data_IF_079132231237
#
_entry.id   IF_079132231237
#
_cell.length_a   1.000
_cell.length_b   1.000
_cell.length_c   1.000
_cell.angle_alpha   90.00
_cell.angle_beta   90.00
_cell.angle_gamma   90.00
#
_symmetry.space_group_name_H-M   'P 1'
#
loop_
_entity.id
_entity.type
_entity.pdbx_description
1 polymer ?
#
# COMPACT_ATOMS: atom_id res chain seq x y z
N UNK A 1 -5.00 20.28 8.63
CA UNK A 1 -4.53 18.89 8.30
C UNK A 1 -5.41 18.36 7.66
N UNK A 2 -4.27 17.50 6.66
CA UNK A 2 -4.71 16.62 5.15
C UNK A 2 -5.11 15.59 5.82
N UNK A 3 -6.36 14.77 4.95
CA UNK A 3 -7.02 13.90 5.62
C UNK A 3 -6.51 12.39 4.87
N UNK A 4 -5.18 12.11 4.28
CA UNK A 4 -4.72 11.58 2.90
C UNK A 4 -3.57 11.61 3.36
N UNK A 5 -2.96 10.09 3.06
CA UNK A 5 -1.21 9.80 2.80
C UNK A 5 -1.40 8.43 1.85
N UNK A 6 -0.33 8.81 1.17
CA UNK A 6 -0.41 7.67 -0.52
C UNK A 6 0.33 7.34 0.41
N UNK A 7 1.86 7.24 0.71
CA UNK A 7 3.20 6.69 0.58
C UNK A 7 3.22 5.49 2.03
N UNK A 8 3.31 4.64 2.33
CA UNK A 8 3.57 3.74 3.49
C UNK A 8 3.99 2.44 2.81
N UNK A 9 4.74 1.56 3.80
CA UNK A 9 5.06 0.12 3.63
C UNK A 9 4.76 -0.80 4.89
N UNK A 10 4.52 -1.87 4.57
CA UNK A 10 3.85 -2.64 5.44
C UNK A 10 4.97 -4.33 5.60
N UNK A 11 5.05 -5.12 7.14
CA UNK A 11 5.60 -5.57 7.00
C UNK A 11 5.96 -6.80 5.86
N UNK A 12 5.27 -6.78 4.72
CA UNK A 12 5.88 -7.81 3.48
C UNK A 12 7.27 -6.77 2.75
N UNK A 13 7.85 -6.04 3.40
CA UNK A 13 9.51 -5.40 3.47
C UNK A 13 9.75 -6.25 4.73
N UNK A 14 10.97 -6.35 4.72
CA UNK A 14 11.72 -6.39 6.54
C UNK A 14 11.99 -5.44 6.97
N UNK A 15 12.37 -4.19 6.26
CA UNK A 15 12.63 -3.10 7.10
C UNK A 15 11.53 -2.47 7.33
N UNK A 16 9.98 -2.83 7.09
CA UNK A 16 9.09 -1.91 7.36
C UNK A 16 8.02 -2.83 8.75
N UNK A 17 7.52 -2.06 9.60
CA UNK A 17 7.25 -2.82 11.01
C UNK A 17 5.76 -2.63 11.29
N UNK A 18 5.06 -2.31 10.47
CA UNK A 18 3.54 -2.23 10.27
C UNK A 18 2.28 -3.21 9.51
N UNK A 19 1.79 -3.82 9.74
CA UNK A 19 0.18 -4.41 9.38
C UNK A 19 -0.79 -3.64 8.56
N UNK A 20 -1.43 -3.77 7.52
CA UNK A 20 -2.51 -3.08 7.02
C UNK A 20 -3.51 -2.62 7.98
N UNK A 21 -3.75 -3.93 9.62
CA UNK A 21 -4.49 -3.46 10.55
C UNK A 21 -4.22 -2.19 11.46
N UNK A 22 -2.82 -2.37 11.30
CA UNK A 22 -1.74 -1.21 12.18
C UNK A 22 -2.47 0.19 11.82
N UNK A 23 -2.00 0.28 10.41
CA UNK A 23 -2.49 1.99 9.55
C UNK A 23 -3.84 1.80 9.28
N UNK A 24 -5.16 1.30 9.64
CA UNK A 24 -6.31 1.15 9.79
C UNK A 24 -6.75 1.80 11.19
N UNK A 25 -6.12 1.38 12.08
CA UNK A 25 -6.04 1.72 13.88
C UNK A 25 -5.52 2.89 13.40
N UNK A 26 -4.37 3.16 13.54
CA UNK A 26 -3.65 5.13 13.76
C UNK A 26 -4.44 5.91 12.60
N UNK A 27 -4.99 5.36 11.60
CA UNK A 27 -5.29 6.39 10.32
C UNK A 27 -6.97 6.65 11.49
N UNK A 28 -7.63 5.94 12.32
CA UNK A 28 -8.97 6.40 12.48
C UNK A 28 -8.43 7.41 13.43
N UNK A 29 -7.25 6.93 14.78
CA UNK A 29 -6.81 7.76 15.50
C UNK A 29 -6.76 9.13 15.32
N UNK A 30 -5.97 9.51 13.71
CA UNK A 30 -5.42 9.99 13.49
C UNK A 30 -6.30 11.35 12.62
N UNK A 31 -7.44 10.97 12.35
CA UNK A 31 -8.44 11.39 11.49
C UNK A 31 -8.24 11.26 10.06
N UNK A 32 -7.54 10.61 9.43
CA UNK A 32 -6.98 10.32 8.35
C UNK A 32 -8.21 9.58 7.84
N UNK A 33 -9.01 9.48 6.78
CA UNK A 33 -9.79 8.95 5.93
C UNK A 33 -9.53 8.51 4.70
N UNK A 34 -8.22 8.73 4.38
CA UNK A 34 -7.74 7.85 3.37
C UNK A 34 -6.47 8.00 3.10
N UNK A 35 -5.87 6.18 3.57
CA UNK A 35 -4.72 5.85 3.03
C UNK A 35 -4.34 4.75 2.16
N UNK A 36 -2.92 5.00 1.24
CA UNK A 36 -2.44 4.14 0.35
C UNK A 36 -1.18 3.43 0.50
N UNK A 37 -0.93 1.97 0.82
CA UNK A 37 -0.17 0.96 0.74
C UNK A 37 0.36 0.80 -0.46
N UNK A 38 1.43 0.87 -0.30
CA UNK A 38 2.63 1.21 -1.31
C UNK A 38 3.88 0.12 -0.68
N UNK A 39 4.08 -1.24 -0.93
CA UNK A 39 4.96 -1.76 -0.46
C UNK A 39 5.59 -1.58 -2.07
N UNK A 40 7.07 -2.09 -1.65
CA UNK A 40 8.08 -1.93 -2.98
C UNK A 40 7.83 -2.91 -3.98
N UNK A 41 8.07 -2.48 -5.44
CA UNK A 41 8.09 -3.69 -6.05
C UNK A 41 9.48 -4.77 -6.07
N UNK A 42 8.31 -5.79 -6.85
CA UNK A 42 9.04 -7.30 -6.40
C UNK A 42 11.02 -7.47 -7.08
N UNK A 43 10.92 -6.25 -7.73
CA UNK A 43 12.52 -5.84 -8.36
C UNK A 43 13.51 -5.43 -7.18
N UNK A 44 12.60 -5.02 -5.88
CA UNK A 44 13.66 -4.70 -4.97
C UNK A 44 14.19 -5.75 -4.73
N UNK A 45 15.68 -5.41 -3.50
CA UNK A 45 15.63 -5.98 -2.79
C UNK A 45 15.01 -6.46 -1.01
N UNK A 46 14.25 -7.34 -0.46
CA UNK A 46 13.83 -7.00 0.51
C UNK A 46 12.44 -6.67 0.00
N UNK A 47 12.08 -7.02 -1.28
CA UNK A 47 10.41 -6.68 -1.81
C UNK A 47 9.36 -8.13 -1.13
N UNK A 48 7.83 -7.48 -1.29
CA UNK A 48 7.27 -8.75 -1.63
C UNK A 48 7.31 -9.70 -2.72
N UNK A 49 6.62 -11.13 -3.25
CA UNK A 49 6.63 -11.36 -4.10
C UNK A 49 5.19 -10.63 -4.51
N UNK A 50 5.16 -10.84 -6.01
CA UNK A 50 4.24 -10.41 -6.78
C UNK A 50 3.23 -10.71 -6.53
N UNK A 51 2.92 -12.08 -5.98
CA UNK A 51 1.37 -12.63 -5.99
C UNK A 51 0.67 -11.45 -4.33
N UNK A 52 1.70 -10.71 -3.71
CA UNK A 52 1.12 -9.82 -2.72
C UNK A 52 0.18 -8.60 -3.66
N UNK A 53 0.39 -8.18 -4.38
CA UNK A 53 0.18 -7.26 -5.30
C UNK A 53 -1.40 -7.33 -5.79
N UNK A 54 -1.23 -8.85 -6.70
CA UNK A 54 -1.97 -9.47 -7.49
C UNK A 54 -3.47 -9.36 -6.35
N UNK A 55 -2.74 -10.17 -5.19
CA UNK A 55 -4.29 -10.41 -4.21
C UNK A 55 -4.79 -9.38 -3.25
N UNK A 56 -4.29 -8.07 -3.91
CA UNK A 56 -4.82 -6.87 -2.85
C UNK A 56 -5.62 -6.11 -3.32
N UNK A 57 -6.63 -6.94 -4.48
CA UNK A 57 -7.48 -6.88 -4.66
C UNK A 57 -9.17 -7.53 -4.47
N UNK A 58 -8.52 -8.28 -3.42
CA UNK A 58 -9.43 -8.63 -2.25
C UNK A 58 -9.82 -7.71 -0.67
N UNK A 59 -9.06 -6.62 -0.98
CA UNK A 59 -8.70 -6.23 0.39
C UNK A 59 -10.00 -5.32 0.40
N UNK A 60 -10.74 -4.54 1.67
CA UNK A 60 -11.91 -3.96 2.07
C UNK A 60 -11.38 -2.15 1.41
N UNK A 61 -12.36 -2.15 1.05
CA UNK A 61 -12.41 -0.47 0.56
C UNK A 61 -12.55 0.71 1.83
N UNK A 62 -13.50 -0.08 2.68
CA UNK A 62 -13.32 0.45 3.58
C UNK A 62 -13.50 0.21 4.75
N UNK A 63 -13.06 0.39 5.85
CA UNK A 63 -12.93 -0.54 7.18
C UNK A 63 -13.04 1.04 8.82
N UNK A 64 -13.86 0.94 9.43
CA UNK A 64 -14.38 1.90 10.24
C UNK A 64 -14.21 3.45 9.92
N UNK A 65 -15.01 2.90 8.69
CA UNK A 65 -15.28 4.70 8.01
C UNK A 65 -13.93 5.51 7.36
N UNK A 66 -12.68 4.35 7.25
CA UNK A 66 -11.47 4.88 7.07
C UNK A 66 -11.16 4.44 6.01
N UNK A 67 -10.76 4.69 4.54
CA UNK A 67 -10.46 4.05 3.24
C UNK A 67 -9.11 3.76 2.92
N UNK A 68 -9.15 2.35 2.78
CA UNK A 68 -7.48 2.03 1.76
C UNK A 68 -7.56 1.38 0.85
N UNK A 69 -6.63 2.37 0.02
CA UNK A 69 -6.35 2.04 -1.24
C UNK A 69 -4.69 1.28 -1.29
N UNK A 70 -4.94 0.15 -2.34
CA UNK A 70 -3.97 -0.51 -2.24
C UNK A 70 -2.86 -0.07 -3.89
N UNK A 71 -1.68 0.73 -3.60
CA UNK A 71 -1.14 0.79 -4.60
C UNK A 71 0.32 0.34 -4.81
N UNK A 72 0.71 -0.50 -5.96
CA UNK A 72 2.09 -0.46 -6.35
C UNK A 72 2.71 0.53 -5.90
N UNK A 73 3.95 0.63 -5.08
CA UNK A 73 5.08 1.54 -5.36
C UNK A 73 6.23 1.38 -5.99
N UNK A 74 6.41 2.22 -7.12
CA UNK A 74 7.43 2.10 -7.89
C UNK A 74 8.54 3.33 -7.64
N UNK A 75 9.17 3.11 -6.27
CA UNK A 75 10.32 3.46 -5.89
C UNK A 75 11.10 3.20 -6.69
N UNK A 76 11.95 3.93 -8.20
CA UNK A 76 12.83 3.96 -9.13
C UNK A 76 12.66 3.03 -9.82
N UNK A 77 12.30 3.18 -11.06
CA UNK A 77 13.01 2.78 -12.51
C UNK A 77 12.36 3.82 -13.29
N UNK A 78 12.95 5.22 -13.33
CA UNK A 78 12.89 6.05 -14.65
C UNK A 78 13.68 4.94 -15.84
N UNK A 79 12.72 4.15 -17.01
CA UNK A 79 13.19 2.91 -17.93
C UNK A 79 12.52 1.92 -17.88
N UNK A 80 11.34 1.78 -18.44
CA UNK A 80 11.08 0.25 -19.02
C UNK A 80 9.93 -0.58 -18.54
N UNK A 81 8.92 -0.73 -19.25
CA UNK A 81 8.06 -1.63 -19.67
C UNK A 81 6.75 -1.78 -18.49
N UNK A 82 5.77 -1.33 -18.68
CA UNK A 82 4.52 -2.31 -19.16
C UNK A 82 3.94 -2.89 -17.41
N UNK A 83 3.34 -2.78 -16.40
CA UNK A 83 3.16 -3.60 -15.48
C UNK A 83 1.45 -3.62 -15.87
N UNK A 84 1.29 -5.05 -15.94
CA UNK A 84 -0.33 -5.38 -15.71
C UNK A 84 -1.37 -5.41 -14.84
N UNK A 85 -0.63 -4.56 -13.64
CA UNK A 85 -1.62 -5.08 -12.75
C UNK A 85 -2.42 -2.93 -12.60
N UNK A 86 -3.34 -3.26 -12.44
CA UNK A 86 -4.61 -2.00 -12.50
C UNK A 86 -4.30 -1.26 -11.57
N UNK A 87 -3.58 -0.09 -11.60
CA UNK A 87 -3.62 1.26 -10.90
C UNK A 87 -5.18 1.31 -10.73
N UNK A 88 -5.85 0.67 -9.54
CA UNK A 88 -7.22 0.99 -9.23
C UNK A 88 -7.59 0.81 -7.65
N UNK A 89 -7.95 2.11 -7.47
CA UNK A 89 -8.59 2.91 -6.30
C UNK A 89 -10.31 2.74 -6.40
#
# INVERSE_FOLDING_TARGET
>A
MYPVDLHMHTVASTHAYSTLHDYIAEAKRKGIKLFAITDHGPDMADAPHYWHFVNMRIWPRLVDGVGSCAVLSRILKILKARSTVPDRC
#
